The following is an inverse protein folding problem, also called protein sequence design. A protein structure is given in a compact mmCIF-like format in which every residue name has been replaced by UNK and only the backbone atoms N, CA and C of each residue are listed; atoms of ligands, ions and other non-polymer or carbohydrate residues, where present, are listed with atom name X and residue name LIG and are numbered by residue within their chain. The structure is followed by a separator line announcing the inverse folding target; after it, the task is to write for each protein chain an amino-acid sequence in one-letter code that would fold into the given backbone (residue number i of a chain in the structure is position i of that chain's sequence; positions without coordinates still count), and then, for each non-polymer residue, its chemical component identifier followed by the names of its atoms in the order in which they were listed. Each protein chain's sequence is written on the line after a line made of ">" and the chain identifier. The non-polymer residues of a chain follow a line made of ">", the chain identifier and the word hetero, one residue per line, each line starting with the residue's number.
data_IF_801883843492
#
_entry.id   IF_801883843492
#
_cell.length_a   1.000
_cell.length_b   1.000
_cell.length_c   1.000
_cell.angle_alpha   90.00
_cell.angle_beta   90.00
_cell.angle_gamma   90.00
#
_symmetry.space_group_name_H-M   'P 1'
#
loop_
_entity.id
_entity.type
_entity.pdbx_description
1 polymer ?
#
# COMPACT_ATOMS: atom_id res chain seq x y z
N UNK A 1 -42.40 34.18 30.67
CA UNK A 1 -42.55 32.63 31.07
C UNK A 1 -42.97 32.10 29.61
N UNK A 2 -41.63 31.24 29.14
CA UNK A 2 -40.97 30.30 30.06
C UNK A 2 -40.39 29.99 29.08
N UNK A 3 -39.09 30.66 29.63
CA UNK A 3 -37.69 29.79 30.04
C UNK A 3 -37.61 27.96 29.60
N UNK A 4 -36.39 27.33 29.39
CA UNK A 4 -36.33 25.99 29.58
C UNK A 4 -37.49 25.07 28.73
N UNK A 5 -36.85 24.19 27.98
CA UNK A 5 -36.70 23.00 27.62
C UNK A 5 -36.44 22.92 25.78
N UNK A 6 -35.19 22.32 25.82
CA UNK A 6 -34.29 21.82 23.85
C UNK A 6 -32.91 22.36 24.53
N UNK A 7 -32.65 23.24 25.02
CA UNK A 7 -30.82 23.14 24.95
C UNK A 7 -30.13 21.75 25.18
N UNK A 8 -30.40 20.69 24.60
CA UNK A 8 -29.60 19.09 25.70
C UNK A 8 -29.16 18.68 23.97
N UNK A 9 -29.34 18.95 22.64
CA UNK A 9 -28.56 17.98 21.34
C UNK A 9 -27.60 18.64 20.74
N UNK A 10 -26.73 19.13 21.03
CA UNK A 10 -25.92 19.78 20.22
C UNK A 10 -24.48 19.39 20.50
N UNK A 11 -24.61 17.88 20.76
CA UNK A 11 -22.91 17.18 20.82
C UNK A 11 -23.01 15.98 20.45
N UNK A 12 -23.50 15.66 19.75
CA UNK A 12 -22.74 14.22 19.51
C UNK A 12 -22.68 14.46 17.35
N UNK A 13 -21.96 15.29 17.06
CA UNK A 13 -21.46 15.24 15.52
C UNK A 13 -19.91 14.89 15.92
N UNK A 14 -19.51 13.89 16.47
CA UNK A 14 -17.74 13.40 16.70
C UNK A 14 -17.63 12.62 15.52
N UNK A 15 -17.30 13.10 14.08
CA UNK A 15 -16.99 12.57 13.45
C UNK A 15 -16.15 11.05 13.35
N UNK A 16 -16.73 9.89 13.15
CA UNK A 16 -15.35 8.98 12.91
C UNK A 16 -14.60 9.28 11.89
N UNK A 17 -13.56 10.04 12.54
CA UNK A 17 -12.49 10.30 11.09
C UNK A 17 -12.06 9.05 11.29
N UNK A 18 -11.88 8.20 10.59
CA UNK A 18 -11.46 6.52 10.11
C UNK A 18 -9.76 7.26 10.84
N UNK A 19 -9.36 6.37 11.48
CA UNK A 19 -8.01 6.29 11.43
C UNK A 19 -7.16 5.84 10.10
N UNK A 20 -7.41 6.14 8.96
CA UNK A 20 -6.14 6.20 8.23
C UNK A 20 -5.64 6.73 8.29
N UNK A 21 -3.98 5.80 8.37
CA UNK A 21 -3.09 6.66 9.00
C UNK A 21 -2.60 8.12 7.47
N UNK A 22 -2.39 9.53 7.83
CA UNK A 22 -1.91 10.12 7.50
C UNK A 22 -0.39 10.40 6.36
N UNK A 23 -0.25 10.38 5.48
CA UNK A 23 1.13 9.78 4.60
C UNK A 23 1.86 10.31 5.71
N UNK A 24 1.90 11.51 6.64
CA UNK A 24 3.24 11.50 7.42
C UNK A 24 3.41 10.29 8.48
N UNK A 25 2.71 9.69 9.09
CA UNK A 25 2.62 8.10 9.50
C UNK A 25 3.77 7.27 9.03
N UNK A 26 3.27 6.95 8.23
CA UNK A 26 4.24 6.11 6.83
C UNK A 26 5.77 6.25 7.16
N UNK A 27 6.73 5.50 7.68
CA UNK A 27 7.89 5.83 7.72
C UNK A 27 8.29 5.63 6.11
N UNK A 28 9.85 6.23 6.17
CA UNK A 28 10.05 5.76 4.60
C UNK A 28 11.80 5.50 5.08
N UNK A 29 12.07 4.48 4.40
CA UNK A 29 13.77 4.09 4.73
C UNK A 29 14.75 4.84 4.46
N UNK A 30 15.46 4.79 5.43
CA UNK A 30 16.35 5.64 5.03
C UNK A 30 17.31 5.95 4.20
N UNK A 31 18.63 6.52 3.86
CA UNK A 31 19.92 6.34 2.37
C UNK A 31 19.03 5.01 1.35
N UNK A 32 17.67 5.35 0.84
CA UNK A 32 16.76 5.16 -0.05
C UNK A 32 17.47 4.90 -1.22
N UNK A 33 18.11 3.75 -1.70
CA UNK A 33 18.97 3.50 -3.02
C UNK A 33 17.64 3.09 -4.41
N UNK A 34 17.38 3.86 -4.69
CA UNK A 34 16.32 3.11 -6.31
C UNK A 34 17.16 2.17 -6.85
N UNK A 35 18.40 2.43 -7.25
CA UNK A 35 18.76 1.10 -8.68
C UNK A 35 18.69 -0.25 -7.49
N UNK A 36 19.25 -0.18 -6.27
CA UNK A 36 18.99 -1.41 -5.59
C UNK A 36 17.82 -2.02 -5.21
N UNK A 37 16.90 -1.17 -5.94
CA UNK A 37 15.52 -1.80 -6.15
C UNK A 37 15.18 -2.59 -6.96
N UNK A 38 16.04 -2.69 -8.08
CA UNK A 38 15.67 -2.94 -9.68
C UNK A 38 15.85 -4.35 -9.79
N UNK A 39 15.14 -5.25 -10.69
CA UNK A 39 14.61 -6.12 -10.95
C UNK A 39 13.59 -6.96 -9.94
N UNK A 40 13.87 -8.29 -10.21
CA UNK A 40 12.54 -9.21 -9.49
C UNK A 40 12.30 -9.06 -8.15
N UNK A 41 11.05 -9.32 -7.55
CA UNK A 41 10.53 -9.60 -6.89
C UNK A 41 8.98 -10.11 -6.50
N UNK A 42 8.77 -10.73 -4.90
CA UNK A 42 7.74 -11.95 -4.76
C UNK A 42 6.95 -10.99 -3.82
N UNK A 43 5.67 -11.17 -4.38
CA UNK A 43 4.57 -10.71 -2.78
C UNK A 43 4.61 -11.89 -2.21
N UNK A 44 4.89 -11.84 -1.00
CA UNK A 44 4.69 -12.71 -0.03
C UNK A 44 3.46 -12.56 0.87
N UNK A 45 3.68 -11.21 1.25
CA UNK A 45 2.30 -10.81 2.35
C UNK A 45 1.77 -9.83 1.53
N UNK A 46 0.18 -9.58 1.74
CA UNK A 46 -0.17 -8.40 1.35
C UNK A 46 -1.53 -8.02 2.17
N UNK A 47 -1.67 -6.49 2.25
CA UNK A 47 -2.89 -6.23 3.33
C UNK A 47 -3.48 -5.09 2.71
N UNK A 48 -4.76 -4.77 3.22
CA UNK A 48 -5.75 -3.65 2.71
C UNK A 48 -6.56 -2.81 4.53
N UNK A 49 -6.35 -1.31 4.09
CA UNK A 49 -7.33 -0.60 4.97
C UNK A 49 -8.87 -0.66 4.24
N UNK A 50 -9.31 -1.43 3.11
CA UNK A 50 -10.37 -1.58 2.64
C UNK A 50 -10.97 -2.67 2.78
N UNK A 51 -12.34 -3.33 3.75
CA UNK A 51 -12.59 -4.19 3.84
C UNK A 51 -13.17 -5.03 2.48
N UNK A 52 -13.64 -4.07 1.39
CA UNK A 52 -14.65 -4.84 0.58
C UNK A 52 -14.01 -5.62 -0.63
N UNK A 53 -12.02 -4.66 -0.45
CA UNK A 53 -11.54 -5.75 -1.58
C UNK A 53 -10.67 -7.24 -1.13
N UNK A 54 -10.86 -7.37 0.19
CA UNK A 54 -10.67 -8.74 0.43
C UNK A 54 -11.95 -10.05 0.83
N UNK A 55 -12.97 -9.22 0.53
CA UNK A 55 -14.28 -9.83 -0.12
C UNK A 55 -13.90 -11.34 -0.17
N UNK A 56 -14.79 -12.71 0.13
CA UNK A 56 -14.52 -14.00 -0.69
C UNK A 56 -14.88 -14.13 -1.97
N UNK A 57 -15.52 -13.94 -2.33
CA UNK A 57 -15.88 -13.52 -3.59
C UNK A 57 -15.25 -13.15 -5.07
N UNK A 58 -14.43 -11.81 -4.99
CA UNK A 58 -14.03 -11.49 -5.35
C UNK A 58 -12.38 -10.59 -4.55
N UNK A 59 -11.66 -11.30 -3.94
CA UNK A 59 -10.59 -10.77 -3.10
C UNK A 59 -9.73 -9.89 -4.25
N UNK A 60 -8.89 -9.00 -3.63
CA UNK A 60 -7.66 -8.36 -4.11
C UNK A 60 -6.59 -9.40 -4.32
N UNK A 61 -6.25 -10.10 -5.26
CA UNK A 61 -4.93 -10.14 -6.06
C UNK A 61 -4.04 -9.47 -6.76
N UNK A 62 -2.96 -9.18 -5.73
CA UNK A 62 -1.66 -8.41 -6.78
C UNK A 62 -0.42 -8.95 -6.34
N UNK A 63 0.50 -8.98 -7.23
CA UNK A 63 1.44 -9.26 -7.46
C UNK A 63 2.58 -8.68 -8.12
N UNK A 64 3.07 -7.97 -7.45
CA UNK A 64 4.78 -7.10 -7.72
C UNK A 64 5.15 -7.78 -8.42
N UNK A 65 5.67 -7.84 -9.54
CA UNK A 65 6.79 -8.90 -10.13
C UNK A 65 8.25 -8.02 -10.48
N UNK A 66 8.21 -6.98 -10.67
CA UNK A 66 9.69 -6.13 -11.12
C UNK A 66 9.49 -4.62 -10.55
N UNK A 67 10.72 -3.92 -10.47
CA UNK A 67 10.70 -2.46 -10.12
C UNK A 67 12.29 -2.18 -11.38
N UNK A 68 11.87 -1.47 -11.90
CA UNK A 68 12.55 -0.56 -12.61
C UNK A 68 12.75 0.70 -12.98
N UNK A 69 14.47 1.40 -12.48
CA UNK A 69 14.98 2.84 -12.81
C UNK A 69 14.33 2.89 -14.31
N UNK A 70 14.41 4.11 -14.13
CA UNK A 70 13.92 5.11 -15.42
C UNK A 70 15.03 6.39 -15.45
N UNK A 71 14.99 6.66 -17.11
CA UNK A 71 15.91 8.14 -17.12
C UNK A 71 14.86 9.70 -15.98
N UNK A 72 15.45 10.37 -15.40
CA UNK A 72 14.65 11.31 -15.06
C UNK A 72 14.60 10.54 -13.58
N UNK A 73 14.52 9.57 -13.14
CA UNK A 73 14.70 9.43 -11.24
C UNK A 73 13.19 8.36 -11.38
N UNK A 74 12.39 8.23 -12.13
CA UNK A 74 11.06 7.92 -12.17
C UNK A 74 11.42 6.01 -11.82
N UNK A 75 10.03 5.67 -11.97
CA UNK A 75 10.36 4.10 -11.81
C UNK A 75 9.07 3.13 -12.36
N UNK A 76 9.42 2.34 -12.57
CA UNK A 76 8.62 1.40 -13.93
C UNK A 76 7.64 0.11 -12.79
N UNK A 77 6.87 0.61 -12.20
CA UNK A 77 6.81 -0.88 -11.57
C UNK A 77 5.85 -2.12 -12.54
N UNK A 78 6.08 -3.52 -12.50
CA UNK A 78 5.62 -4.29 -13.43
C UNK A 78 4.51 -5.05 -12.43
N UNK A 79 3.47 -5.12 -13.22
CA UNK A 79 2.23 -5.78 -11.69
C UNK A 79 1.83 -6.64 -12.38
N UNK A 80 1.34 -7.68 -11.75
CA UNK A 80 -0.16 -8.55 -12.52
C UNK A 80 -1.49 -8.58 -11.27
N UNK A 81 -2.22 -8.11 -11.90
CA UNK A 81 -3.57 -8.98 -10.69
C UNK A 81 -4.40 -9.87 -11.37
N UNK A 82 -5.05 -10.42 -10.56
CA UNK A 82 -6.41 -11.56 -10.97
C UNK A 82 -7.71 -10.77 -10.70
N UNK A 83 -9.03 -10.66 -11.69
CA UNK A 83 -10.15 -10.36 -11.47
C UNK A 83 -10.65 -10.95 -12.54
N UNK A 84 -11.92 -11.57 -11.91
CA UNK A 84 -13.41 -12.19 -13.00
C UNK A 84 -12.21 -13.52 -13.79
N UNK A 85 -11.03 -14.32 -12.90
CA UNK A 85 -10.36 -15.43 -13.07
C UNK A 85 -9.36 -14.97 -14.06
N UNK A 86 -8.82 -13.91 -14.84
CA UNK A 86 -8.32 -13.81 -15.29
C UNK A 86 -6.82 -12.80 -14.96
N UNK A 87 -5.89 -13.37 -15.66
CA UNK A 87 -4.40 -12.54 -15.28
C UNK A 87 -4.00 -11.64 -15.74
N UNK A 88 -3.98 -10.33 -15.28
CA UNK A 88 -3.78 -9.57 -16.06
C UNK A 88 -2.69 -8.58 -15.82
N UNK A 89 -1.72 -8.05 -16.50
CA UNK A 89 -0.32 -7.69 -16.39
C UNK A 89 -0.45 -5.96 -16.67
N UNK A 90 -0.19 -5.42 -15.92
CA UNK A 90 0.22 -3.91 -16.04
C UNK A 90 2.06 -3.40 -15.59
N UNK A 91 1.64 -2.00 -16.19
CA UNK A 91 2.82 -1.18 -16.47
C UNK A 91 2.07 0.25 -15.61
N UNK A 92 3.04 0.33 -13.96
CA UNK A 92 2.85 1.21 -13.48
C UNK A 92 4.12 2.49 -13.74
N UNK A 93 4.05 3.76 -13.98
CA UNK A 93 4.84 4.74 -13.80
C UNK A 93 4.99 5.32 -12.37
N UNK A 94 5.95 5.43 -11.62
CA UNK A 94 5.78 6.73 -10.64
C UNK A 94 7.06 7.31 -10.89
N UNK A 95 6.83 8.77 -10.50
CA UNK A 95 7.99 10.24 -10.56
C UNK A 95 8.17 10.08 -8.67
N UNK A 96 9.14 10.64 -8.64
CA UNK A 96 9.80 11.14 -7.22
C UNK A 96 8.60 12.01 -6.41
N UNK A 97 8.23 11.95 -5.64
CA UNK A 97 7.83 12.48 -4.65
C UNK A 97 8.65 14.07 -3.80
N UNK A 98 9.38 14.14 -4.25
CA UNK A 98 11.02 14.72 -3.42
C UNK A 98 11.51 14.54 -2.03
N UNK A 99 11.14 13.58 -1.63
CA UNK A 99 11.52 12.99 -0.92
C UNK A 99 12.57 11.41 -1.45
N UNK A 100 13.75 10.66 -0.95
CA UNK A 100 14.41 9.43 -1.24
C UNK A 100 13.40 8.38 -0.80
N UNK A 101 12.63 7.72 -1.82
CA UNK A 101 11.61 6.45 -1.48
C UNK A 101 10.29 7.03 -0.88
N UNK A 102 10.07 7.71 -1.64
CA UNK A 102 8.61 8.30 -2.07
C UNK A 102 8.65 8.71 -3.86
N UNK A 103 7.51 8.37 -3.84
CA UNK A 103 7.28 8.52 -5.27
C UNK A 103 5.44 8.75 -5.40
N UNK A 104 5.02 9.30 -6.67
CA UNK A 104 3.28 9.38 -7.01
C UNK A 104 3.40 9.39 -8.39
N UNK A 105 2.22 8.68 -8.80
CA UNK A 105 1.55 8.36 -10.07
C UNK A 105 0.26 8.12 -9.94
N UNK A 106 -0.32 7.87 -11.35
CA UNK A 106 -1.84 7.57 -11.80
C UNK A 106 -1.98 6.33 -12.16
N UNK A 107 -3.11 5.62 -11.68
CA UNK A 107 -3.72 4.12 -12.48
C UNK A 107 -5.13 4.43 -12.29
N UNK A 108 -6.10 4.42 -13.53
CA UNK A 108 -7.02 4.15 -13.76
C UNK A 108 -8.07 5.04 -13.06
N UNK A 109 -7.26 6.61 -13.43
CA UNK A 109 -8.19 7.70 -13.09
C UNK A 109 -7.89 8.70 -11.83
N UNK A 110 -7.67 7.63 -10.68
CA UNK A 110 -6.74 7.86 -8.97
C UNK A 110 -5.49 8.44 -9.35
N UNK A 111 -5.23 8.77 -7.96
CA UNK A 111 -4.13 8.93 -7.62
C UNK A 111 -3.64 7.77 -6.94
N UNK A 112 -1.88 7.77 -6.91
CA UNK A 112 -0.96 6.56 -6.49
C UNK A 112 0.16 7.12 -6.10
N UNK A 113 -0.30 6.89 -4.37
CA UNK A 113 1.25 7.39 -3.52
C UNK A 113 2.10 6.22 -3.19
N UNK A 114 3.02 6.11 -3.31
CA UNK A 114 4.11 4.75 -2.93
C UNK A 114 4.77 5.26 -1.78
N UNK A 115 5.43 4.45 -0.93
CA UNK A 115 6.60 4.51 -0.05
C UNK A 115 7.51 3.40 -0.19
N UNK A 116 8.73 3.41 0.12
CA UNK A 116 9.28 2.45 0.28
C UNK A 116 9.78 2.58 2.06
N UNK A 117 8.91 1.97 2.67
CA UNK A 117 8.81 1.71 4.29
C UNK A 117 10.42 1.19 4.80
N UNK A 118 10.40 0.02 4.62
CA UNK A 118 11.81 -0.12 5.22
C UNK A 118 12.53 -1.35 4.21
N UNK A 119 13.48 -1.68 3.67
CA UNK A 119 14.51 -2.60 2.90
C UNK A 119 15.58 -2.78 2.97
N UNK A 120 15.98 -4.01 3.48
CA UNK A 120 17.15 -4.48 3.30
C UNK A 120 17.94 -4.72 1.49
N UNK A 121 17.04 -4.42 0.99
CA UNK A 121 17.22 -4.30 -0.78
C UNK A 121 16.79 -5.83 -1.22
N UNK A 122 17.24 -6.94 -0.24
CA UNK A 122 16.54 -8.38 -0.51
C UNK A 122 15.29 -9.11 0.02
N UNK A 123 14.69 -7.88 0.88
CA UNK A 123 13.23 -7.69 1.48
C UNK A 123 12.37 -6.69 1.75
N UNK A 124 11.92 -6.40 1.17
CA UNK A 124 10.99 -4.55 1.50
C UNK A 124 9.33 -4.99 1.98
N UNK A 125 9.32 -3.90 2.52
CA UNK A 125 8.12 -3.50 2.90
C UNK A 125 7.70 -1.96 2.18
N UNK A 126 6.50 -2.31 1.49
CA UNK A 126 6.21 -1.22 0.49
C UNK A 126 4.30 -0.77 0.95
N UNK A 127 4.40 0.57 1.03
CA UNK A 127 3.49 0.96 1.03
C UNK A 127 2.68 1.66 0.14
N UNK A 128 0.99 1.64 -0.28
CA UNK A 128 0.97 1.97 -1.38
C UNK A 128 -0.50 2.45 -1.37
N UNK A 129 -0.58 3.81 -1.66
CA UNK A 129 -1.80 4.53 -1.51
C UNK A 129 -2.54 4.73 -2.59
N UNK A 130 -3.85 4.81 -2.72
CA UNK A 130 -4.30 4.90 -4.08
C UNK A 130 -5.53 6.02 -3.46
N UNK A 131 -5.67 7.23 -4.29
CA UNK A 131 -7.28 7.62 -4.11
C UNK A 131 -7.68 8.12 -5.12
N UNK A 132 -8.98 7.48 -5.33
CA UNK A 132 -9.93 7.53 -5.97
C UNK A 132 -11.18 8.38 -5.59
N UNK A 133 -12.34 7.75 -5.76
CA UNK A 133 -13.65 7.91 -5.01
C UNK A 133 -13.35 8.15 -3.74
N UNK A 134 -12.44 7.10 -2.56
CA UNK A 134 -11.90 6.31 -1.54
C UNK A 134 -10.83 6.16 -1.58
N UNK A 135 -10.29 6.35 -0.10
CA UNK A 135 -8.74 6.46 -0.14
C UNK A 135 -8.49 4.68 0.48
N UNK A 136 -7.60 4.16 -0.29
CA UNK A 136 -7.07 2.51 -0.11
C UNK A 136 -5.90 2.33 0.18
N UNK A 137 -4.91 2.18 1.27
CA UNK A 137 -3.81 1.70 1.48
C UNK A 137 -3.60 0.29 1.71
N UNK A 138 -2.42 0.23 0.54
CA UNK A 138 -2.11 -1.55 0.70
C UNK A 138 -0.97 -1.36 0.96
N UNK A 139 -0.57 -2.63 1.83
CA UNK A 139 1.07 -2.95 2.32
C UNK A 139 1.41 -4.30 1.47
N UNK A 140 2.60 -4.20 1.45
CA UNK A 140 2.96 -5.78 0.78
C UNK A 140 4.44 -6.15 1.69
N UNK A 141 4.43 -6.74 1.57
CA UNK A 141 6.11 -7.67 2.10
C UNK A 141 6.42 -8.18 0.75
N UNK A 142 7.66 -7.96 0.45
CA UNK A 142 8.05 -8.35 -0.73
C UNK A 142 9.22 -9.14 -0.65
N UNK A 143 10.38 -10.27 -1.41
CA UNK A 143 11.48 -10.56 -1.16
C UNK A 143 11.92 -10.83 -2.80
N UNK A 144 13.02 -11.35 -2.70
CA UNK A 144 13.84 -11.00 -3.77
C UNK A 144 13.71 -13.08 -4.17
N UNK A 145 13.51 -13.73 -3.02
CA UNK A 145 13.52 -14.91 -3.41
C UNK A 145 12.26 -15.30 -2.66
N UNK A 146 11.36 -16.85 -3.34
CA UNK A 146 10.57 -16.97 -2.31
C UNK A 146 10.72 -17.87 -1.29
N UNK A 147 11.17 -17.13 -0.30
CA UNK A 147 11.39 -17.46 1.23
C UNK A 147 11.48 -16.88 2.16
N UNK A 148 10.52 -16.96 2.68
CA UNK A 148 9.83 -15.83 4.13
C UNK A 148 11.00 -15.63 5.16
N UNK A 149 11.14 -14.13 5.60
CA UNK A 149 12.54 -13.85 6.51
C UNK A 149 11.50 -13.84 8.06
N UNK A 150 11.63 -14.47 8.93
CA UNK A 150 10.56 -14.25 10.45
C UNK A 150 10.91 -12.62 10.20
N UNK A 151 11.77 -12.05 10.46
CA UNK A 151 12.28 -11.15 11.47
C UNK A 151 11.51 -9.73 9.92
N UNK A 152 11.43 -10.00 8.87
CA UNK A 152 10.65 -8.68 8.03
C UNK A 152 9.23 -9.28 8.52
N UNK A 153 8.66 -10.47 8.44
CA UNK A 153 7.23 -10.89 8.60
C UNK A 153 7.10 -10.19 10.09
N UNK A 154 7.99 -10.15 10.91
CA UNK A 154 7.50 -10.05 12.39
C UNK A 154 7.50 -8.10 12.38
N UNK A 155 8.14 -7.88 11.50
CA UNK A 155 8.06 -6.04 11.09
C UNK A 155 6.98 -5.74 10.45
N UNK A 156 6.31 -6.35 9.50
CA UNK A 156 5.57 -6.53 8.52
C UNK A 156 4.29 -6.09 9.24
N UNK A 157 3.94 -7.34 10.56
CA UNK A 157 2.99 -7.41 11.52
C UNK A 157 2.48 -6.08 12.56
N UNK A 158 3.79 -5.59 12.76
CA UNK A 158 3.55 -4.32 13.16
C UNK A 158 3.13 -3.21 12.81
N UNK A 159 3.61 -3.07 11.41
CA UNK A 159 2.48 -2.50 11.00
C UNK A 159 0.87 -2.56 10.54
N UNK A 160 0.61 -4.25 10.32
CA UNK A 160 -0.50 -4.74 10.41
C UNK A 160 -1.53 -4.25 11.21
N UNK A 161 -0.99 -4.57 12.40
CA UNK A 161 -1.57 -4.34 13.70
C UNK A 161 -1.88 -2.89 14.09
N UNK A 162 -0.52 -1.73 13.36
CA UNK A 162 -0.50 -0.56 13.73
C UNK A 162 -2.25 0.15 13.31
N UNK A 163 -1.85 0.07 11.65
CA UNK A 163 -2.70 0.43 10.68
C UNK A 163 -3.99 -0.36 10.38
N UNK A 164 -4.24 -1.50 10.83
CA UNK A 164 -5.18 -2.27 11.71
C UNK A 164 -5.99 -2.71 10.18
N UNK A 165 -4.64 -3.29 9.58
CA UNK A 165 -5.13 -3.59 8.12
C UNK A 165 -5.70 -5.02 7.92
N UNK A 166 -6.27 -5.11 7.08
CA UNK A 166 -6.53 -6.69 6.34
C UNK A 166 -5.90 -6.94 6.08
N UNK A 167 -5.66 -8.68 6.07
CA UNK A 167 -5.27 -9.44 4.86
C UNK A 167 -5.63 -10.16 3.51
N UNK A 168 -5.09 -9.63 2.51
CA UNK A 168 -5.60 -9.80 1.41
C UNK A 168 -4.63 -10.91 0.46
N UNK A 169 -5.10 -12.18 -0.23
CA UNK A 169 -4.62 -13.26 -0.41
C UNK A 169 -3.77 -12.78 -1.71
N UNK A 170 -2.06 -13.73 -2.14
CA UNK A 170 -0.92 -13.26 -2.49
C UNK A 170 -1.07 -14.32 -3.65
N UNK A 171 -0.51 -14.11 -4.91
CA UNK A 171 -0.04 -14.41 -6.15
C UNK A 171 1.11 -13.97 -6.36
N UNK A 172 1.82 -15.11 -7.31
CA UNK A 172 3.06 -14.75 -7.81
C UNK A 172 3.30 -15.73 -9.03
N UNK A 173 3.52 -14.91 -10.24
CA UNK A 173 3.68 -15.63 -11.76
C UNK A 173 5.01 -15.95 -11.21
N UNK A 174 5.75 -17.26 -12.24
CA UNK A 174 6.76 -17.66 -12.34
C UNK A 174 7.84 -16.97 -13.13
#
# INVERSE_FOLDING_TARGET
>A
RMLERGLLLLALGLGLASTQGTLEEVPVQPGFDAQKMEGRWFTMQLTTSHTDLVLPTDPLRLALHSIWTREGGDLALVLFWMGEGVCRGMNVTLHPAGLPGQYQGSFAGGSVHVCFVSSDYSNLILYVRFEDVEVTSLWALLARRMLEDPAWLGKYWEYVEKFRLQSAPVFNVA
#
